data_IF_592089196397
#
_entry.id   IF_592089196397
#
_cell.length_a   1.000
_cell.length_b   1.000
_cell.length_c   1.000
_cell.angle_alpha   90.00
_cell.angle_beta   90.00
_cell.angle_gamma   90.00
#
_symmetry.space_group_name_H-M   'P 1'
#
loop_
_entity.id
_entity.type
_entity.pdbx_description
1 polymer ?
#
# COMPACT_ATOMS: atom_id res chain seq x y z
N UNK A 1 -12.67 1.00 -5.15
CA UNK A 1 -13.26 -0.21 -5.34
C UNK A 1 -13.82 -0.93 -3.90
N UNK A 2 -14.42 -1.61 -3.75
CA UNK A 2 -14.40 -2.56 -2.40
C UNK A 2 -15.28 -3.67 -3.00
N UNK A 3 -14.56 -4.87 -2.49
CA UNK A 3 -15.06 -5.93 -2.70
C UNK A 3 -15.11 -6.68 -1.41
N UNK A 4 -16.02 -7.63 -0.84
CA UNK A 4 -16.29 -8.49 0.50
C UNK A 4 -15.95 -10.25 -0.02
N UNK A 5 -15.18 -10.79 0.84
CA UNK A 5 -14.92 -12.11 0.72
C UNK A 5 -15.66 -12.92 2.39
N UNK A 6 -16.61 -13.02 2.44
CA UNK A 6 -16.91 -13.99 3.39
C UNK A 6 -15.82 -15.51 3.45
N UNK A 7 -15.84 -15.30 5.13
CA UNK A 7 -14.91 -16.84 5.61
C UNK A 7 -15.12 -18.33 5.45
N UNK A 8 -13.92 -19.00 4.98
CA UNK A 8 -14.62 -20.68 4.62
C UNK A 8 -14.52 -21.66 5.12
N UNK A 9 -14.69 -21.40 6.38
CA UNK A 9 -14.51 -22.05 7.61
C UNK A 9 -16.18 -22.54 8.10
N UNK A 10 -16.29 -23.64 8.55
CA UNK A 10 -17.55 -23.65 9.52
C UNK A 10 -17.56 -23.04 10.48
N UNK A 11 -18.87 -22.50 11.02
CA UNK A 11 -19.09 -21.87 12.07
C UNK A 11 -18.99 -20.41 11.58
N UNK A 12 -19.18 -19.47 12.93
CA UNK A 12 -19.41 -18.30 12.76
C UNK A 12 -17.51 -17.48 12.79
N UNK A 13 -17.69 -16.33 11.63
CA UNK A 13 -15.99 -15.48 11.37
C UNK A 13 -15.61 -15.31 12.45
N UNK A 14 -14.42 -15.55 12.97
CA UNK A 14 -13.63 -15.33 13.81
C UNK A 14 -13.53 -13.52 13.88
N UNK A 15 -13.54 -12.92 12.72
CA UNK A 15 -13.61 -11.55 12.78
C UNK A 15 -13.70 -11.17 11.66
N UNK A 16 -13.69 -9.66 11.19
CA UNK A 16 -13.59 -8.91 9.92
C UNK A 16 -12.55 -8.03 9.74
N UNK A 17 -11.57 -8.10 8.58
CA UNK A 17 -10.75 -7.65 8.33
C UNK A 17 -11.02 -7.01 7.28
N UNK A 18 -10.51 -5.46 6.96
CA UNK A 18 -10.27 -4.70 5.74
C UNK A 18 -8.93 -4.36 5.47
N UNK A 19 -8.86 -4.46 4.60
CA UNK A 19 -7.72 -4.81 3.93
C UNK A 19 -7.65 -3.82 2.60
N UNK A 20 -6.69 -2.72 2.88
CA UNK A 20 -6.35 -1.53 1.24
C UNK A 20 -5.78 -1.68 0.55
N UNK A 21 -5.92 -1.68 -0.59
CA UNK A 21 -4.59 -1.75 -1.70
C UNK A 21 -4.19 -0.54 -1.89
N UNK A 22 -3.37 0.45 -1.74
CA UNK A 22 -2.82 1.72 -2.50
C UNK A 22 -2.51 2.07 -3.60
N UNK A 23 -3.53 2.73 -4.20
CA UNK A 23 -2.83 3.08 -5.37
C UNK A 23 -2.54 2.29 -6.69
N UNK A 24 -3.68 1.25 -6.91
CA UNK A 24 -3.56 -0.31 -7.34
C UNK A 24 -3.41 0.59 -9.61
N UNK A 25 -3.76 2.02 -9.34
CA UNK A 25 -3.81 2.04 -10.92
C UNK A 25 -2.64 1.86 -11.57
N UNK A 26 -1.45 3.26 -9.86
CA UNK A 26 -0.24 3.62 -10.73
C UNK A 26 1.01 2.31 -10.19
N UNK A 27 0.40 1.69 -9.21
CA UNK A 27 1.69 1.23 -8.28
C UNK A 27 1.47 -0.30 -8.38
N UNK A 28 1.33 -0.83 -9.14
CA UNK A 28 0.72 -2.51 -9.77
C UNK A 28 1.54 -2.94 -10.79
N UNK A 29 2.67 -2.48 -10.93
CA UNK A 29 3.68 -3.04 -12.42
C UNK A 29 4.20 -3.96 -12.69
N UNK A 30 3.83 -4.86 -10.73
CA UNK A 30 4.34 -6.47 -11.01
C UNK A 30 3.03 -7.23 -10.24
N UNK A 31 2.11 -6.55 -10.86
CA UNK A 31 1.06 -7.31 -10.65
C UNK A 31 0.70 -7.54 -9.00
N UNK A 32 0.99 -6.37 -8.27
CA UNK A 32 1.08 -6.07 -6.86
C UNK A 32 -0.47 -6.51 -5.93
N UNK A 33 -1.26 -6.44 -6.59
CA UNK A 33 -2.73 -6.65 -6.34
C UNK A 33 -2.63 -8.28 -6.01
N UNK A 34 -2.16 -9.16 -6.57
CA UNK A 34 -2.02 -10.87 -6.56
C UNK A 34 -1.45 -10.82 -4.69
N UNK A 35 -0.49 -9.66 -4.18
CA UNK A 35 -0.15 -10.05 -2.78
C UNK A 35 -1.75 -9.64 -1.98
N UNK A 36 -2.21 -8.69 -2.41
CA UNK A 36 -3.70 -7.99 -1.92
C UNK A 36 -4.52 -9.33 -1.85
N UNK A 37 -4.81 -9.87 -2.83
CA UNK A 37 -5.61 -11.15 -2.87
C UNK A 37 -5.28 -11.92 -1.94
N UNK A 38 -3.50 -13.30 -2.37
CA UNK A 38 -3.60 -13.63 -1.65
C UNK A 38 -3.78 -13.55 0.10
N UNK A 39 -3.14 -12.09 0.38
CA UNK A 39 -3.69 -12.06 1.76
C UNK A 39 -5.07 -12.12 2.49
N UNK A 40 -6.27 -11.74 1.30
CA UNK A 40 -7.48 -11.57 1.66
C UNK A 40 -7.78 -13.59 1.36
N UNK A 41 -6.98 -14.22 0.54
CA UNK A 41 -7.55 -15.91 0.63
C UNK A 41 -7.42 -16.48 1.96
N UNK A 42 -5.85 -15.99 2.06
CA UNK A 42 -5.37 -16.56 3.62
C UNK A 42 -6.42 -16.16 4.62
N UNK A 43 -6.47 -14.80 5.26
CA UNK A 43 -7.64 -14.90 5.79
C UNK A 43 -8.98 -15.01 5.73
N UNK A 44 -9.33 -15.29 4.87
CA UNK A 44 -10.50 -16.29 4.63
C UNK A 44 -10.57 -17.22 5.00
N UNK A 45 -9.22 -18.22 4.67
CA UNK A 45 -8.64 -19.73 4.98
C UNK A 45 -8.84 -19.75 6.77
N UNK A 46 -8.54 -18.69 7.18
CA UNK A 46 -8.08 -18.42 8.51
C UNK A 46 -9.66 -18.21 9.37
N UNK A 47 -10.58 -18.42 8.93
CA UNK A 47 -11.68 -17.75 9.72
C UNK A 47 -12.41 -16.46 9.45
N UNK A 48 -11.30 -15.42 8.67
CA UNK A 48 -12.37 -14.01 9.04
C UNK A 48 -13.18 -13.98 7.48
N UNK A 49 -13.82 -12.97 7.65
CA UNK A 49 -14.32 -12.11 7.18
C UNK A 49 -13.73 -11.09 6.05
N UNK A 50 -13.85 -10.65 4.99
CA UNK A 50 -12.80 -9.51 4.60
C UNK A 50 -13.04 -8.72 3.78
N UNK A 51 -12.80 -7.26 4.07
CA UNK A 51 -13.44 -6.28 3.07
C UNK A 51 -12.12 -5.56 2.31
N UNK A 52 -12.13 -5.85 0.83
CA UNK A 52 -10.95 -5.30 0.28
C UNK A 52 -11.63 -3.49 -0.07
N UNK A 53 -10.69 -3.21 0.07
CA UNK A 53 -10.47 -1.31 -0.09
C UNK A 53 -9.47 -1.20 -1.41
N UNK A 54 -10.00 -0.28 -2.18
CA UNK A 54 -9.09 0.27 -2.93
C UNK A 54 -8.80 1.73 -2.92
N UNK A 55 -7.61 2.40 -2.90
CA UNK A 55 -7.54 4.08 -2.68
C UNK A 55 -6.90 4.58 -3.75
N UNK A 56 -7.53 5.36 -4.90
CA UNK A 56 -6.26 5.94 -5.91
C UNK A 56 -6.59 7.33 -5.38
N UNK A 57 -5.33 8.65 -6.17
CA UNK A 57 -5.96 9.97 -5.96
C UNK A 57 -7.31 10.28 -6.47
N UNK A 58 -8.02 11.26 -5.68
CA UNK A 58 -9.44 11.56 -5.79
C UNK A 58 -10.21 11.16 -4.94
N UNK A 59 -10.07 9.57 -4.86
CA UNK A 59 -11.27 8.39 -3.97
C UNK A 59 -11.15 9.31 -2.31
N UNK A 60 -11.84 8.72 -1.41
CA UNK A 60 -12.07 8.76 -0.16
C UNK A 60 -11.22 8.08 0.77
N UNK A 61 -10.21 8.67 1.45
CA UNK A 61 -9.30 7.56 2.06
C UNK A 61 -10.57 6.61 3.29
N UNK A 62 -10.50 5.59 2.98
CA UNK A 62 -11.07 4.78 4.53
C UNK A 62 -10.86 5.33 6.23
N UNK A 63 -11.72 5.21 7.01
CA UNK A 63 -11.63 5.93 8.37
C UNK A 63 -10.69 4.82 9.08
N UNK A 64 -10.50 3.70 8.64
CA UNK A 64 -10.00 2.73 9.35
C UNK A 64 -9.64 1.43 8.51
N UNK A 65 -8.80 1.03 8.68
CA UNK A 65 -8.19 -0.38 7.76
C UNK A 65 -7.70 -1.00 9.11
N UNK A 66 -7.38 -3.07 8.63
CA UNK A 66 -6.95 -3.92 9.81
C UNK A 66 -4.90 -4.06 8.88
N UNK A 67 -5.22 -3.69 6.94
CA UNK A 67 -3.81 -3.92 6.79
C UNK A 67 -3.70 -2.94 5.32
N UNK A 68 -2.51 -2.82 5.20
CA UNK A 68 -2.41 -1.99 3.84
C UNK A 68 -1.56 -2.34 3.10
N UNK A 69 -1.81 -2.69 2.23
CA UNK A 69 -0.49 -3.02 1.04
C UNK A 69 -0.60 -2.25 0.03
N UNK A 70 0.89 -2.08 -0.31
CA UNK A 70 1.22 -1.09 -1.93
C UNK A 70 2.23 -1.76 -2.31
N UNK A 71 2.15 -1.66 -4.09
CA UNK A 71 2.87 -1.74 -4.75
C UNK A 71 4.14 -1.20 -5.29
N UNK A 72 4.69 -1.72 -6.33
CA UNK A 72 5.80 -1.35 -7.01
C UNK A 72 5.37 -0.09 -8.67
N UNK A 73 5.77 0.72 -8.81
CA UNK A 73 5.42 1.31 -9.82
C UNK A 73 7.01 2.10 -10.58
N UNK A 74 6.93 2.73 -11.65
CA UNK A 74 7.69 3.75 -12.77
C UNK A 74 7.73 4.61 -11.91
N UNK A 75 8.98 5.60 -11.91
CA UNK A 75 9.08 6.98 -11.83
C UNK A 75 7.76 7.65 -12.24
N UNK A 76 7.47 7.53 -13.41
CA UNK A 76 5.71 8.10 -13.61
C UNK A 76 5.02 7.89 -12.79
N UNK A 77 4.94 7.14 -12.62
CA UNK A 77 3.39 6.34 -11.70
C UNK A 77 3.84 6.76 -9.92
N UNK A 78 5.05 6.76 -9.79
CA UNK A 78 5.58 7.93 -8.74
C UNK A 78 5.21 9.37 -8.22
N UNK A 79 5.65 9.92 -9.95
CA UNK A 79 5.47 11.33 -10.16
C UNK A 79 3.99 11.54 -9.85
N UNK A 80 3.07 10.82 -10.60
CA UNK A 80 1.53 11.02 -10.65
C UNK A 80 1.05 10.46 -9.15
N UNK A 81 1.51 9.92 -8.05
CA UNK A 81 1.03 10.41 -6.98
C UNK A 81 1.63 10.55 -5.86
N UNK A 82 2.72 11.26 -5.98
CA UNK A 82 3.17 11.97 -5.26
C UNK A 82 2.74 12.84 -3.74
N UNK A 83 2.14 13.77 -4.59
CA UNK A 83 0.74 15.06 -3.95
C UNK A 83 0.37 14.32 -3.48
N UNK A 84 -0.73 13.15 -3.49
CA UNK A 84 -1.56 12.82 -3.28
C UNK A 84 -1.05 12.09 -1.83
N UNK A 85 -0.14 11.14 -1.80
CA UNK A 85 0.83 10.39 -1.03
C UNK A 85 1.13 11.90 0.06
N UNK A 86 1.63 12.39 0.08
CA UNK A 86 1.97 13.68 0.83
C UNK A 86 0.68 13.70 1.78
N UNK A 87 -0.11 14.18 0.97
CA UNK A 87 -1.95 14.52 1.40
C UNK A 87 -2.13 13.98 2.51
N UNK A 88 -2.23 12.61 2.18
CA UNK A 88 -2.63 11.73 2.75
C UNK A 88 -1.18 10.87 3.99
N UNK A 89 -0.41 11.39 3.90
CA UNK A 89 0.69 10.83 4.66
C UNK A 89 0.15 11.15 6.06
N UNK A 90 0.24 11.49 6.81
CA UNK A 90 -0.66 12.04 7.94
C UNK A 90 -1.16 10.96 8.72
N UNK A 91 -2.26 10.49 7.75
CA UNK A 91 -3.28 9.38 8.20
C UNK A 91 -2.31 7.92 8.29
N UNK A 92 -1.70 7.55 7.11
CA UNK A 92 -0.97 6.31 6.63
C UNK A 92 0.00 6.15 7.88
N UNK A 93 0.56 7.65 8.96
CA UNK A 93 1.51 7.87 9.93
C UNK A 93 1.07 7.32 11.05
N UNK A 94 -0.36 7.76 11.22
CA UNK A 94 -1.69 7.91 12.60
C UNK A 94 -1.74 6.32 12.19
N UNK A 95 -1.89 5.51 11.42
CA UNK A 95 -2.52 3.75 11.16
C UNK A 95 -1.15 3.11 11.75
N UNK A 96 -0.14 3.57 11.19
CA UNK A 96 1.31 2.77 11.77
C UNK A 96 1.80 3.15 12.95
N UNK A 97 1.46 4.55 13.52
CA UNK A 97 1.32 4.60 15.06
C UNK A 97 0.43 4.16 15.42
N UNK A 98 -0.39 3.48 15.00
CA UNK A 98 -1.48 2.59 15.99
C UNK A 98 -1.25 0.94 15.94
N UNK A 99 -0.17 0.85 15.06
CA UNK A 99 0.30 -0.75 15.34
C UNK A 99 -0.62 -1.48 13.43
N UNK A 100 -0.92 -0.34 12.72
CA UNK A 100 -1.50 -1.54 11.36
C UNK A 100 -0.05 -1.38 10.54
N UNK A 101 -0.70 -2.81 9.94
CA UNK A 101 0.52 -3.77 9.64
C UNK A 101 1.19 -3.43 7.89
N UNK A 102 1.72 -3.19 7.86
CA UNK A 102 1.70 -2.42 6.10
C UNK A 102 2.89 -3.05 5.32
N UNK A 103 2.39 -3.71 4.10
CA UNK A 103 3.21 -4.29 2.84
C UNK A 103 3.60 -3.59 1.97
N UNK A 104 4.88 -2.60 1.60
CA UNK A 104 5.34 -2.12 0.90
C UNK A 104 5.95 -2.47 0.19
N UNK A 105 6.10 -2.41 -1.11
CA UNK A 105 6.64 -3.00 -2.20
C UNK A 105 7.38 -1.87 -3.10
N UNK A 106 8.61 -2.27 -3.29
CA UNK A 106 9.39 -1.18 -4.32
C UNK A 106 9.38 0.61 -4.82
N UNK A 107 8.35 0.38 -5.31
CA UNK A 107 8.13 1.86 -5.28
C UNK A 107 7.64 2.74 -4.26
N UNK A 108 6.38 2.05 -3.69
CA UNK A 108 6.15 2.14 -2.43
C UNK A 108 6.97 2.34 -1.30
N UNK A 109 7.33 1.46 -1.22
CA UNK A 109 9.06 1.08 0.01
C UNK A 109 9.47 2.54 0.06
N UNK A 110 10.51 3.06 -1.19
CA UNK A 110 10.80 4.06 -1.52
C UNK A 110 10.37 5.84 -1.27
N UNK A 111 9.10 5.72 -1.06
CA UNK A 111 8.09 6.76 -1.10
C UNK A 111 7.66 6.99 0.20
N UNK A 112 7.81 5.41 1.04
CA UNK A 112 7.28 5.30 2.39
C UNK A 112 8.70 5.89 3.73
N UNK A 113 10.06 5.98 2.88
CA UNK A 113 11.11 6.36 3.06
C UNK A 113 11.09 8.38 3.15
N UNK A 114 12.14 8.99 3.27
CA UNK A 114 12.28 10.48 2.95
C UNK A 114 12.05 10.75 1.75
N UNK A 115 12.62 10.01 0.77
CA UNK A 115 12.52 10.06 -1.07
C UNK A 115 12.80 9.52 -1.87
N UNK A 116 13.35 9.38 -3.06
CA UNK A 116 13.65 8.80 -3.90
C UNK A 116 14.54 9.52 -5.00
N UNK A 117 15.87 9.64 -4.77
CA UNK A 117 16.93 10.39 -5.94
C UNK A 117 16.45 9.48 -7.27
N UNK A 118 16.28 10.05 -8.48
CA UNK A 118 15.89 8.88 -9.65
C UNK A 118 17.60 9.23 -10.06
N UNK A 119 17.79 8.41 -11.03
CA UNK A 119 19.04 8.13 -12.08
C UNK A 119 19.67 9.41 -12.59
N UNK A 120 17.93 10.41 -12.86
CA UNK A 120 18.15 11.56 -13.14
C UNK A 120 18.43 12.72 -12.32
N UNK A 121 18.44 12.53 -11.25
CA UNK A 121 18.97 13.59 -10.05
C UNK A 121 17.51 14.03 -9.98
N UNK A 122 16.38 13.56 -10.47
CA UNK A 122 15.21 14.27 -9.80
C UNK A 122 14.88 13.59 -8.40
N UNK A 123 14.33 14.91 -7.54
CA UNK A 123 14.18 14.21 -6.52
C UNK A 123 12.11 13.97 -6.21
N UNK A 124 11.78 13.03 -5.99
CA UNK A 124 10.21 12.38 -5.62
C UNK A 124 10.38 12.19 -3.96
N UNK A 125 9.64 13.66 -3.25
CA UNK A 125 9.76 13.04 -1.96
C UNK A 125 8.75 12.21 -1.40
N UNK A 126 9.32 11.52 -0.63
CA UNK A 126 8.25 10.70 -0.14
C UNK A 126 7.49 11.22 1.77
N UNK A 127 7.07 10.45 2.23
CA UNK A 127 6.10 10.95 3.86
C UNK A 127 6.94 10.42 4.77
N UNK A 128 8.50 10.02 5.00
CA UNK A 128 9.00 9.64 6.11
C UNK A 128 8.20 8.78 6.83
N UNK A 129 7.77 8.02 6.56
CA UNK A 129 6.97 6.81 7.75
C UNK A 129 8.23 6.08 8.49
N UNK A 130 9.44 5.89 7.49
CA UNK A 130 11.01 4.86 7.21
C UNK A 130 12.02 5.84 7.50
N UNK A 131 12.89 5.97 8.31
CA UNK A 131 13.96 6.73 8.36
C UNK A 131 15.00 6.47 7.00
N UNK A 132 14.27 6.23 5.91
CA UNK A 132 15.06 5.47 4.95
C UNK A 132 15.16 6.36 3.76
N UNK A 133 16.02 6.83 2.46
CA UNK A 133 16.09 7.43 1.40
C UNK A 133 16.55 6.71 0.56
N UNK A 134 15.86 6.54 -0.59
CA UNK A 134 16.70 5.86 -1.90
C UNK A 134 17.43 6.96 -2.81
N UNK A 135 18.73 6.46 -3.50
CA UNK A 135 19.26 6.80 -4.48
C UNK A 135 19.52 5.55 -5.77
N UNK A 136 19.09 6.00 -6.51
CA UNK A 136 19.14 5.95 -7.93
C UNK A 136 20.72 5.07 -7.90
N UNK A 137 21.26 4.06 -8.19
CA UNK A 137 22.82 3.86 -8.57
C UNK A 137 22.91 3.66 -10.15
N UNK A 138 24.54 4.30 -10.02
CA UNK A 138 24.87 4.14 -11.51
C UNK A 138 24.91 2.75 -12.42
N UNK A 139 25.09 2.03 -11.86
CA UNK A 139 25.14 0.15 -12.64
C UNK A 139 24.39 -0.47 -12.10
N UNK A 140 23.52 -1.73 -12.17
CA UNK A 140 22.45 -2.76 -12.25
C UNK A 140 23.52 -3.79 -11.46
N UNK A 141 23.00 -4.45 -10.33
CA UNK A 141 23.78 -5.62 -9.69
C UNK A 141 23.41 -6.76 -10.19
#
# INVERSE_FOLDING_TARGET
MTARYEHTTDGPARGHLRLLQLYPRDMNIYGDWGNTLVLARRAQWQGYDVELLSYDPGDELPGDIDILVGGGGQDSGQDRIKEDLVKVGPTLKAWAADGVPMLAICGLYQLFGHGFTTAKGQEIPGISLMDAHTVAGDTRL
#
